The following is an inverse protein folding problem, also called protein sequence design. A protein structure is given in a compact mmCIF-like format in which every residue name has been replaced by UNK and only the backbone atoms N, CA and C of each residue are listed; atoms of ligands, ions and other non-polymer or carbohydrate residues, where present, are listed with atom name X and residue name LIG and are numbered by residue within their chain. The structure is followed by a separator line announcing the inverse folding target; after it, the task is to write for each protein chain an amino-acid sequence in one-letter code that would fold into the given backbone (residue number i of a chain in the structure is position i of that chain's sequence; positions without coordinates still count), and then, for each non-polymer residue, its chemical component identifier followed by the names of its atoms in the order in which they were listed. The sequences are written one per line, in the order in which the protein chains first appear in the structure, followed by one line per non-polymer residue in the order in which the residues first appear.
data_IF_577870685495
#
_entry.id   IF_577870685495
#
_cell.length_a   1.000
_cell.length_b   1.000
_cell.length_c   1.000
_cell.angle_alpha   90.00
_cell.angle_beta   90.00
_cell.angle_gamma   90.00
#
_symmetry.space_group_name_H-M   'P 1'
#
loop_
_entity.id
_entity.type
_entity.pdbx_description
1 polymer ?
#
# COMPACT_ATOMS: atom_id res chain seq x y z
N UNK A 1 10.03 -11.57 -70.64
CA UNK A 1 8.85 -11.43 -69.93
C UNK A 1 9.61 -11.27 -68.76
N UNK A 2 9.95 -10.20 -68.42
CA UNK A 2 10.82 -9.64 -67.31
C UNK A 2 9.88 -9.56 -66.20
N UNK A 3 10.17 -9.95 -65.25
CA UNK A 3 9.28 -10.25 -63.84
C UNK A 3 9.67 -9.03 -62.63
N UNK A 4 8.88 -7.85 -62.55
CA UNK A 4 9.01 -6.99 -61.21
C UNK A 4 8.66 -7.60 -59.98
N UNK A 5 10.04 -6.94 -59.54
CA UNK A 5 10.39 -7.03 -58.00
C UNK A 5 9.20 -6.40 -57.14
N UNK A 6 8.62 -7.18 -56.41
CA UNK A 6 7.61 -6.58 -55.18
C UNK A 6 8.48 -6.17 -53.86
N UNK A 7 7.86 -5.13 -53.48
CA UNK A 7 8.64 -3.87 -52.86
C UNK A 7 8.12 -3.99 -51.35
N UNK A 8 9.25 -3.92 -50.32
CA UNK A 8 8.94 -4.68 -49.44
C UNK A 8 7.93 -3.77 -48.07
N UNK A 9 7.87 -4.65 -47.64
CA UNK A 9 6.20 -4.23 -46.49
C UNK A 9 6.66 -3.32 -45.43
N UNK A 10 5.72 -2.28 -45.60
CA UNK A 10 6.28 -1.45 -44.07
C UNK A 10 6.17 -1.76 -43.11
N UNK A 11 7.04 -1.63 -41.86
CA UNK A 11 7.34 -2.01 -40.48
C UNK A 11 5.55 -1.10 -40.04
N UNK A 12 5.24 -2.20 -38.93
CA UNK A 12 4.05 -2.47 -38.33
C UNK A 12 4.33 -1.28 -36.89
N UNK A 13 3.29 -0.70 -36.59
CA UNK A 13 3.29 0.75 -35.53
C UNK A 13 3.79 -0.26 -34.58
N UNK A 14 4.49 0.39 -33.72
CA UNK A 14 5.51 0.34 -32.58
C UNK A 14 4.90 0.58 -31.14
N UNK A 15 4.56 -0.66 -30.23
CA UNK A 15 4.59 -0.67 -29.54
C UNK A 15 3.82 0.97 -28.51
N UNK A 16 2.22 1.48 -29.00
CA UNK A 16 1.91 2.14 -28.55
C UNK A 16 2.94 3.15 -26.89
N UNK A 17 2.63 3.97 -26.72
CA UNK A 17 3.35 4.64 -25.20
C UNK A 17 2.38 3.92 -24.08
N UNK A 18 2.97 3.19 -23.08
CA UNK A 18 2.26 2.39 -22.42
C UNK A 18 1.42 3.68 -21.32
N UNK A 19 -0.23 2.75 -20.98
CA UNK A 19 -1.20 4.22 -20.16
C UNK A 19 -0.67 4.22 -18.70
N UNK A 20 -0.55 5.25 -18.49
CA UNK A 20 -0.27 5.79 -17.26
C UNK A 20 -0.88 5.35 -15.89
N UNK A 21 -0.70 4.52 -15.36
CA UNK A 21 -1.70 3.88 -13.87
C UNK A 21 -1.40 4.77 -13.18
N UNK A 22 -2.72 4.90 -13.06
CA UNK A 22 -3.12 6.26 -11.72
C UNK A 22 -2.87 5.59 -10.57
N UNK A 23 -2.38 6.12 -9.56
CA UNK A 23 -2.14 5.87 -8.19
C UNK A 23 -3.36 5.33 -7.09
N UNK A 24 -4.76 5.45 -8.19
CA UNK A 24 -6.01 4.68 -7.71
C UNK A 24 -6.25 3.01 -8.06
N UNK A 25 -5.60 3.19 -9.13
CA UNK A 25 -5.48 1.69 -10.15
C UNK A 25 -4.36 1.22 -9.16
N UNK A 26 -3.60 1.97 -8.74
CA UNK A 26 -2.11 0.91 -8.25
C UNK A 26 -2.57 0.10 -6.88
N UNK A 27 -3.33 1.18 -6.12
CA UNK A 27 -3.89 1.00 -4.81
C UNK A 27 -5.03 0.05 -4.77
N UNK A 28 -6.10 -0.42 -5.74
CA UNK A 28 -7.16 -0.92 -5.81
C UNK A 28 -6.43 -2.82 -6.26
N UNK A 29 -5.50 -2.83 -6.74
CA UNK A 29 -4.43 -3.87 -7.43
C UNK A 29 -3.42 -4.30 -6.25
N UNK A 30 -3.49 -3.65 -5.64
CA UNK A 30 -2.52 -3.99 -3.92
C UNK A 30 -3.11 -4.27 -2.94
N UNK A 31 -4.41 -3.98 -2.71
CA UNK A 31 -5.81 -4.27 -1.88
C UNK A 31 -6.46 -6.12 -2.86
N UNK A 32 -6.54 -5.80 -3.70
CA UNK A 32 -6.90 -7.34 -4.35
C UNK A 32 -5.18 -8.12 -4.44
N UNK A 33 -4.54 -8.11 -4.10
CA UNK A 33 -3.08 -8.72 -3.88
C UNK A 33 -3.17 -8.81 -2.59
N UNK A 34 -3.58 -8.14 -1.39
CA UNK A 34 -3.42 -8.23 -0.08
C UNK A 34 -4.62 -9.22 0.49
N UNK A 35 -5.69 -8.96 -0.14
CA UNK A 35 -6.87 -9.74 0.18
C UNK A 35 -6.92 -11.17 -0.22
N UNK A 36 -6.71 -11.74 -1.72
CA UNK A 36 -5.42 -12.61 -2.25
C UNK A 36 -5.26 -13.57 -1.10
N UNK A 37 -3.44 -13.15 -1.01
CA UNK A 37 -2.78 -13.60 -0.03
C UNK A 37 -3.17 -13.44 1.19
N UNK A 38 -4.32 -12.78 2.00
CA UNK A 38 -4.50 -13.10 3.27
C UNK A 38 -5.45 -14.66 3.36
N UNK A 39 -6.25 -14.41 2.28
CA UNK A 39 -7.45 -15.64 2.18
C UNK A 39 -6.42 -16.55 2.01
N UNK A 40 -5.62 -17.22 0.88
CA UNK A 40 -4.68 -18.07 1.31
C UNK A 40 -3.94 -18.51 1.92
N UNK A 41 -3.69 -17.68 2.35
CA UNK A 41 -2.86 -17.83 4.29
C UNK A 41 -3.73 -18.47 5.35
N UNK A 42 -4.62 -17.68 5.38
CA UNK A 42 -5.98 -18.38 6.02
C UNK A 42 -7.12 -17.90 5.92
N UNK A 43 -8.16 -19.01 5.59
CA UNK A 43 -9.63 -18.73 4.73
C UNK A 43 -10.78 -17.94 5.72
N UNK A 44 -10.23 -18.14 7.09
CA UNK A 44 -10.96 -17.45 8.40
C UNK A 44 -11.31 -16.20 8.68
N UNK A 45 -10.27 -14.96 7.56
CA UNK A 45 -10.04 -13.81 7.82
C UNK A 45 -11.05 -12.76 6.99
N UNK A 46 -11.54 -12.01 7.14
CA UNK A 46 -12.47 -10.95 7.25
C UNK A 46 -12.15 -9.97 6.65
N UNK A 47 -12.76 -9.08 5.71
CA UNK A 47 -12.63 -7.80 5.20
C UNK A 47 -13.76 -7.03 4.96
N UNK A 48 -13.84 -5.75 5.48
CA UNK A 48 -14.66 -4.69 5.26
C UNK A 48 -13.75 -3.05 4.81
N UNK A 49 -14.54 -2.81 4.27
CA UNK A 49 -14.31 -1.14 3.13
C UNK A 49 -14.45 -0.02 3.86
N UNK A 50 -13.20 0.80 3.49
CA UNK A 50 -14.44 1.99 3.64
C UNK A 50 -13.28 2.97 3.55
N UNK A 51 -13.91 4.49 3.07
CA UNK A 51 -13.21 5.74 2.43
C UNK A 51 -12.99 6.76 3.02
N UNK A 52 -12.00 7.59 3.25
CA UNK A 52 -11.91 8.79 4.34
C UNK A 52 -12.20 10.41 2.79
N UNK A 53 -12.96 10.72 3.12
CA UNK A 53 -13.59 12.09 2.36
C UNK A 53 -13.16 13.42 3.42
N UNK A 54 -14.24 14.11 4.32
CA UNK A 54 -14.23 14.81 4.69
C UNK A 54 -14.60 14.00 5.76
N UNK A 55 -15.23 13.16 6.46
CA UNK A 55 -16.21 12.05 7.28
C UNK A 55 -15.44 10.52 6.55
N UNK A 56 -15.30 9.66 7.58
CA UNK A 56 -15.51 8.15 6.57
C UNK A 56 -16.70 8.07 6.26
N UNK A 57 -16.56 7.32 5.49
CA UNK A 57 -17.39 6.50 4.35
C UNK A 57 -17.72 5.00 4.10
N UNK A 58 -18.30 4.17 5.01
CA UNK A 58 -18.37 2.21 4.70
C UNK A 58 -18.60 2.22 3.47
N UNK A 59 -17.88 1.30 2.51
CA UNK A 59 -17.98 1.14 1.42
C UNK A 59 -18.57 -0.53 1.37
N UNK A 60 -18.36 -1.17 2.48
CA UNK A 60 -18.72 -2.42 2.62
C UNK A 60 -18.55 -2.80 4.20
N UNK A 61 -19.65 -2.52 4.99
CA UNK A 61 -19.60 -2.36 6.34
C UNK A 61 -19.30 -4.26 7.12
N UNK A 62 -20.36 -5.11 6.48
CA UNK A 62 -20.11 -6.36 6.81
C UNK A 62 -18.51 -6.90 6.63
N UNK A 63 -18.21 -7.37 7.51
CA UNK A 63 -16.47 -8.56 7.34
C UNK A 63 -16.67 -9.62 6.99
N UNK A 64 -16.07 -9.96 5.47
CA UNK A 64 -16.95 -11.21 4.96
C UNK A 64 -15.07 -11.81 4.59
N UNK A 65 -15.34 -13.01 4.06
CA UNK A 65 -14.31 -13.68 3.56
C UNK A 65 -14.82 -14.25 2.14
N UNK A 66 -15.27 -13.67 1.35
CA UNK A 66 -16.19 -13.55 0.16
C UNK A 66 -15.08 -13.07 -0.76
N UNK A 67 -14.37 -13.63 -1.60
CA UNK A 67 -13.66 -12.76 -2.67
C UNK A 67 -14.32 -11.57 -3.64
N UNK A 68 -15.67 -12.32 -4.23
CA UNK A 68 -16.42 -11.58 -4.90
C UNK A 68 -16.77 -10.54 -4.44
N UNK A 69 -17.49 -10.26 -3.06
CA UNK A 69 -17.67 -9.08 -2.07
C UNK A 69 -16.71 -7.84 -2.00
N UNK A 70 -15.37 -8.73 -2.09
CA UNK A 70 -14.57 -7.70 -1.66
C UNK A 70 -13.46 -6.94 -3.20
N UNK A 71 -13.85 -7.83 -4.00
CA UNK A 71 -13.51 -7.07 -5.42
C UNK A 71 -14.63 -6.21 -5.75
N UNK A 72 -15.91 -6.29 -5.56
CA UNK A 72 -16.87 -5.07 -5.88
C UNK A 72 -16.32 -3.93 -5.16
N UNK A 73 -16.27 -4.31 -3.95
CA UNK A 73 -16.03 -3.05 -2.91
C UNK A 73 -14.82 -2.51 -3.36
N UNK A 74 -13.79 -3.49 -3.68
CA UNK A 74 -12.29 -2.59 -4.05
C UNK A 74 -12.86 -1.83 -5.33
N UNK A 75 -13.55 -2.37 -6.54
CA UNK A 75 -13.48 -1.76 -7.99
C UNK A 75 -14.73 -0.46 -7.42
N UNK A 76 -15.41 -0.53 -5.96
CA UNK A 76 -16.21 0.87 -6.66
C UNK A 76 -15.31 2.17 -5.80
N UNK A 77 -14.02 1.63 -5.14
CA UNK A 77 -13.30 2.54 -4.63
C UNK A 77 -13.14 3.73 -5.61
N UNK A 78 -13.47 5.32 -5.01
CA UNK A 78 -12.42 6.16 -6.69
C UNK A 78 -12.00 7.45 -5.50
N UNK A 79 -11.30 7.80 -6.12
CA UNK A 79 -10.33 9.27 -6.01
C UNK A 79 -11.36 10.87 -6.10
N UNK A 80 -11.98 11.04 -4.91
CA UNK A 80 -12.29 12.05 -5.18
C UNK A 80 -11.41 13.21 -5.81
N UNK A 81 -12.12 14.07 -6.77
CA UNK A 81 -11.50 15.39 -7.33
C UNK A 81 -11.51 16.35 -6.60
N UNK A 82 -12.47 15.98 -5.79
CA UNK A 82 -12.21 17.53 -4.53
C UNK A 82 -11.16 17.31 -3.26
N UNK A 83 -10.57 18.62 -3.18
CA UNK A 83 -9.43 18.66 -1.96
C UNK A 83 -10.15 18.45 -0.93
N UNK A 84 -9.94 18.02 0.32
CA UNK A 84 -10.56 18.03 1.93
C UNK A 84 -9.04 19.02 2.43
N UNK A 85 -9.45 19.87 3.10
CA UNK A 85 -9.06 20.90 4.10
C UNK A 85 -9.17 20.07 5.26
N UNK A 86 -9.49 19.56 5.71
CA UNK A 86 -9.24 18.55 6.94
C UNK A 86 -9.27 16.65 6.95
N UNK A 87 -9.47 16.29 7.54
CA UNK A 87 -9.07 14.66 7.81
C UNK A 87 -8.87 14.32 8.94
N UNK A 88 -10.48 14.29 9.61
CA UNK A 88 -10.77 14.07 11.12
C UNK A 88 -10.81 12.30 10.86
N UNK A 89 -10.02 11.71 11.92
CA UNK A 89 -10.10 10.21 11.71
C UNK A 89 -10.74 9.80 13.18
N UNK A 90 -11.23 10.49 13.98
CA UNK A 90 -11.95 10.25 15.27
C UNK A 90 -12.97 9.50 14.56
N UNK A 91 -14.06 9.52 13.43
CA UNK A 91 -15.20 8.52 13.39
C UNK A 91 -14.57 6.95 12.70
N UNK A 92 -13.40 7.17 12.39
CA UNK A 92 -12.86 5.50 11.90
C UNK A 92 -12.34 4.95 13.35
N UNK A 93 -12.00 5.87 14.16
CA UNK A 93 -11.56 4.95 15.47
C UNK A 93 -12.75 4.95 16.50
N UNK A 94 -13.90 5.79 16.19
CA UNK A 94 -15.15 5.07 17.03
C UNK A 94 -15.22 3.87 16.73
N UNK A 95 -15.57 3.79 15.08
CA UNK A 95 -15.69 2.59 14.62
C UNK A 95 -14.84 1.34 14.79
N UNK A 96 -13.52 1.40 14.60
CA UNK A 96 -12.57 0.47 14.27
C UNK A 96 -12.58 0.49 16.31
N UNK A 97 -12.84 1.00 16.99
CA UNK A 97 -12.81 0.67 18.41
C UNK A 97 -14.52 -0.38 18.91
N UNK A 98 -15.18 0.13 18.06
CA UNK A 98 -16.74 -0.65 18.52
C UNK A 98 -16.45 -2.15 17.52
N UNK A 99 -15.98 -2.42 16.49
CA UNK A 99 -15.54 -3.48 15.78
C UNK A 99 -14.39 -4.93 16.30
N UNK A 100 -13.86 -3.64 17.26
CA UNK A 100 -12.43 -4.32 17.91
C UNK A 100 -13.20 -5.49 18.84
N UNK A 101 -14.51 -4.63 19.40
CA UNK A 101 -14.68 -5.57 21.23
C UNK A 101 -15.26 -6.32 20.10
N UNK A 102 -16.29 -6.52 19.25
CA UNK A 102 -16.93 -7.09 18.90
C UNK A 102 -15.91 -9.09 18.61
N UNK A 103 -14.80 -8.11 17.61
CA UNK A 103 -13.98 -9.42 17.11
C UNK A 103 -13.16 -10.37 18.13
N UNK A 104 -12.86 -9.44 19.22
CA UNK A 104 -12.03 -9.57 20.80
C UNK A 104 -13.57 -10.81 21.50
N UNK A 105 -14.23 -10.51 21.39
CA UNK A 105 -15.64 -11.08 21.86
C UNK A 105 -15.79 -12.82 21.06
N UNK A 106 -15.62 -12.65 20.08
CA UNK A 106 -15.27 -13.84 18.65
C UNK A 106 -13.62 -14.29 19.17
N UNK A 107 -13.21 -14.08 19.67
CA UNK A 107 -11.27 -14.82 19.84
C UNK A 107 -10.65 -14.31 18.73
N UNK A 108 -11.00 -12.90 17.57
CA UNK A 108 -10.18 -12.33 16.70
C UNK A 108 -9.59 -10.98 17.22
N UNK A 109 -8.67 -10.48 15.93
CA UNK A 109 -8.31 -9.66 16.59
C UNK A 109 -8.98 -8.04 15.12
N UNK A 110 -8.88 -6.99 15.43
CA UNK A 110 -8.94 -6.21 14.66
C UNK A 110 -8.01 -5.25 13.91
N UNK A 111 -7.72 -5.45 12.95
CA UNK A 111 -6.46 -4.72 12.06
C UNK A 111 -7.23 -3.59 11.13
N UNK A 112 -6.67 -2.21 11.61
CA UNK A 112 -6.90 -1.17 10.13
C UNK A 112 -5.96 -0.66 9.18
N UNK A 113 -6.03 -1.13 8.24
CA UNK A 113 -4.94 -0.85 7.26
C UNK A 113 -5.53 0.64 6.97
N UNK A 114 -4.57 1.73 6.92
CA UNK A 114 -4.98 2.53 6.62
C UNK A 114 -4.25 3.15 5.15
N UNK A 115 -4.21 3.25 3.82
CA UNK A 115 -4.01 4.07 2.97
C UNK A 115 -4.07 5.59 2.82
N UNK A 116 -2.87 6.29 3.26
CA UNK A 116 -3.22 7.94 3.17
C UNK A 116 -2.60 8.67 2.23
N UNK A 117 -3.67 9.14 1.18
CA UNK A 117 -2.64 9.77 0.09
C UNK A 117 -2.54 11.32 0.02
N UNK A 118 -3.15 11.74 1.14
CA UNK A 118 -2.95 13.68 1.14
C UNK A 118 -1.56 14.10 1.69
N UNK A 119 -1.15 15.07 0.80
CA UNK A 119 -0.06 15.61 1.19
C UNK A 119 0.06 17.00 1.83
N UNK A 120 -1.05 17.54 1.81
CA UNK A 120 -1.23 18.87 2.39
C UNK A 120 -2.44 19.13 3.47
N UNK A 121 -3.03 17.64 3.78
CA UNK A 121 -3.93 17.79 5.23
C UNK A 121 -3.34 16.82 6.18
N UNK A 122 -2.75 18.11 7.37
CA UNK A 122 -2.64 16.86 8.43
C UNK A 122 -4.01 16.03 9.02
N UNK A 123 -3.94 15.30 9.37
CA UNK A 123 -4.72 14.12 9.51
C UNK A 123 -5.00 14.70 11.64
N UNK A 124 -5.92 14.39 11.78
CA UNK A 124 -5.91 14.70 13.41
C UNK A 124 -7.02 13.81 13.91
N UNK A 125 -7.05 13.90 15.19
CA UNK A 125 -8.49 12.77 15.92
C UNK A 125 -8.41 13.27 17.62
N UNK A 126 -9.63 13.35 18.14
CA UNK A 126 -10.30 13.30 18.94
C UNK A 126 -10.52 11.71 20.16
N UNK A 127 -9.26 10.83 20.18
CA UNK A 127 -9.48 9.78 20.96
C UNK A 127 -8.93 9.54 22.19
N UNK A 128 -9.63 9.34 22.61
CA UNK A 128 -9.06 9.44 24.80
C UNK A 128 -7.90 7.93 24.78
N UNK A 129 -6.81 7.91 25.10
CA UNK A 129 -5.56 7.36 25.56
C UNK A 129 -6.04 5.84 25.87
N UNK A 130 -7.07 5.54 26.34
CA UNK A 130 -7.57 4.37 26.56
C UNK A 130 -9.03 3.92 26.22
N UNK A 131 -9.31 2.86 26.09
CA UNK A 131 -8.89 1.85 25.59
C UNK A 131 -8.46 1.54 23.94
N UNK A 132 -7.12 0.81 24.05
CA UNK A 132 -6.99 0.39 22.60
C UNK A 132 -7.33 -1.06 22.29
N UNK A 133 -8.16 -1.65 21.25
CA UNK A 133 -8.68 -2.98 20.86
C UNK A 133 -8.45 -3.20 19.53
N UNK A 134 -7.23 -2.32 18.49
CA UNK A 134 -7.39 -2.85 17.07
C UNK A 134 -6.18 -2.80 16.76
N UNK A 135 -5.50 -2.92 15.87
CA UNK A 135 -4.12 -2.50 15.56
C UNK A 135 -4.15 -1.11 14.39
N UNK A 136 -3.98 -0.51 14.51
CA UNK A 136 -3.79 0.42 13.02
C UNK A 136 -2.31 0.24 12.20
N UNK A 137 -2.21 -0.29 10.97
CA UNK A 137 -0.65 0.10 9.75
C UNK A 137 -1.51 0.88 8.93
N UNK A 138 -0.74 1.72 8.75
CA UNK A 138 -0.81 3.17 7.38
C UNK A 138 0.20 2.89 6.59
N UNK A 139 0.01 3.02 5.49
CA UNK A 139 0.80 3.33 3.90
C UNK A 139 0.86 4.53 3.58
N UNK A 140 1.44 5.15 3.65
CA UNK A 140 1.36 7.11 3.86
C UNK A 140 2.20 6.79 2.23
N UNK A 141 1.36 7.45 0.80
CA UNK A 141 1.85 7.66 -0.41
C UNK A 141 1.32 9.31 -0.67
N UNK A 142 2.78 9.51 -0.45
CA UNK A 142 2.59 11.24 -1.02
C UNK A 142 3.61 11.98 -1.92
N UNK A 143 3.25 12.99 -2.41
CA UNK A 143 3.91 13.82 -3.12
C UNK A 143 5.19 14.65 -2.57
N UNK A 144 5.86 14.62 -3.43
CA UNK A 144 7.38 15.52 -3.23
C UNK A 144 7.22 16.72 -2.32
N UNK A 145 8.03 17.56 -1.22
CA UNK A 145 7.29 19.08 -0.97
C UNK A 145 7.24 19.56 -1.96
N UNK A 146 6.48 20.23 -1.53
CA UNK A 146 6.08 21.65 -2.40
C UNK A 146 5.74 22.81 -1.47
N UNK A 147 5.92 24.26 -1.86
CA UNK A 147 5.20 24.94 -1.26
C UNK A 147 3.30 25.21 -0.89
N UNK A 148 2.84 24.49 -1.40
CA UNK A 148 1.45 23.96 -1.46
C UNK A 148 1.00 22.41 0.03
N UNK A 149 2.04 22.07 -0.05
CA UNK A 149 2.32 20.95 0.69
C UNK A 149 2.80 20.41 2.09
N UNK A 150 2.72 19.64 3.12
CA UNK A 150 3.68 19.13 3.98
C UNK A 150 3.87 17.77 4.25
N UNK A 151 4.31 16.89 3.72
CA UNK A 151 4.13 15.59 3.61
C UNK A 151 4.91 14.83 5.04
N UNK A 152 6.04 15.89 5.85
CA UNK A 152 6.68 15.77 6.64
C UNK A 152 5.35 16.04 8.19
N UNK A 153 4.66 16.87 8.32
CA UNK A 153 4.03 16.96 9.16
C UNK A 153 2.90 16.13 9.20
N UNK A 154 2.12 15.96 8.02
CA UNK A 154 1.40 14.25 7.96
C UNK A 154 1.81 13.48 7.87
N UNK A 155 2.97 12.71 7.74
CA UNK A 155 4.09 11.84 8.10
C UNK A 155 3.90 11.67 10.01
N UNK A 156 4.61 12.98 10.63
CA UNK A 156 4.62 13.19 12.10
C UNK A 156 3.30 12.81 12.45
N UNK A 157 2.01 13.29 12.03
CA UNK A 157 0.80 13.20 12.45
C UNK A 157 0.45 11.63 12.66
N UNK A 158 0.69 11.23 11.39
CA UNK A 158 0.22 9.68 11.51
C UNK A 158 1.06 8.44 12.17
N UNK A 159 2.16 9.45 12.60
CA UNK A 159 2.73 7.93 13.35
C UNK A 159 2.01 8.35 14.77
N UNK A 160 1.97 9.73 14.99
CA UNK A 160 1.30 9.91 16.51
C UNK A 160 0.41 9.60 16.43
N UNK A 161 -0.76 9.30 15.59
CA UNK A 161 -2.16 8.70 15.77
C UNK A 161 -1.64 7.26 15.94
N UNK A 162 -1.16 6.46 15.03
CA UNK A 162 -0.78 4.97 14.89
C UNK A 162 -0.22 4.66 16.41
N UNK A 163 1.00 5.45 17.27
CA UNK A 163 1.02 5.43 18.57
C UNK A 163 0.17 4.98 19.34
N UNK A 164 -0.84 6.18 19.26
CA UNK A 164 -2.20 6.71 20.20
C UNK A 164 -2.73 5.45 20.45
N UNK A 165 -3.33 4.83 19.28
CA UNK A 165 -4.23 3.62 19.16
C UNK A 165 -4.11 1.99 18.77
N UNK A 166 -2.56 1.95 18.72
CA UNK A 166 -2.71 0.58 17.69
C UNK A 166 -2.71 -0.29 19.29
N UNK A 167 -3.09 -1.27 19.53
CA UNK A 167 -3.21 -2.30 20.34
C UNK A 167 -1.54 -3.12 20.32
N UNK A 168 -1.39 -3.30 18.92
CA UNK A 168 0.06 -4.30 19.36
C UNK A 168 1.09 -3.56 18.26
N UNK A 169 2.13 -3.83 18.10
CA UNK A 169 3.36 -3.16 16.80
C UNK A 169 2.24 -2.74 15.84
N UNK A 170 2.69 -1.41 15.40
CA UNK A 170 1.46 -0.87 14.10
C UNK A 170 2.49 -0.02 13.30
N UNK A 171 2.78 -0.97 12.05
CA UNK A 171 3.49 -0.39 10.89
C UNK A 171 3.21 0.79 10.10
N UNK A 172 4.15 1.72 10.34
CA UNK A 172 4.17 2.84 9.15
C UNK A 172 5.11 2.74 8.13
N UNK A 173 4.12 2.97 6.43
CA UNK A 173 5.08 2.65 5.46
C UNK A 173 5.36 3.91 4.35
N UNK A 174 6.47 4.31 4.25
CA UNK A 174 5.85 5.63 2.95
C UNK A 174 6.63 5.24 1.66
N UNK A 175 5.67 5.97 0.54
CA UNK A 175 6.45 6.52 -0.72
C UNK A 175 6.22 7.41 -1.38
N UNK A 176 7.28 8.40 -1.85
CA UNK A 176 6.74 9.75 -2.22
C UNK A 176 6.50 9.21 -3.94
N UNK A 177 7.01 8.38 -4.75
CA UNK A 177 7.48 8.28 -6.22
C UNK A 177 5.88 7.62 -6.88
N UNK A 178 5.18 6.92 -6.02
CA UNK A 178 3.61 6.64 -6.57
C UNK A 178 3.84 5.26 -7.50
N UNK A 179 5.28 4.75 -7.57
CA UNK A 179 5.81 3.23 -8.17
C UNK A 179 4.75 2.18 -7.66
N UNK A 180 3.87 1.70 -8.38
CA UNK A 180 3.00 0.96 -8.11
C UNK A 180 3.78 -0.67 -7.72
N UNK A 181 4.87 -0.69 -8.37
CA UNK A 181 5.94 -1.99 -7.54
C UNK A 181 6.21 -1.73 -5.90
N UNK A 182 6.39 -0.30 -6.05
CA UNK A 182 6.56 0.00 -4.49
C UNK A 182 5.47 -0.36 -3.68
N UNK A 183 4.50 0.23 -4.30
CA UNK A 183 2.67 -0.22 -3.07
C UNK A 183 3.05 -1.80 -2.82
N UNK A 184 2.90 -2.19 -4.16
CA UNK A 184 2.63 -4.05 -3.91
C UNK A 184 3.87 -4.37 -2.58
N UNK A 185 4.95 -3.58 -2.74
CA UNK A 185 5.88 -4.63 -1.40
C UNK A 185 5.79 -3.67 -0.61
N UNK A 186 5.44 -2.89 -0.15
CA UNK A 186 4.41 -2.64 1.06
C UNK A 186 3.06 -3.32 1.89
N UNK A 187 2.61 -2.95 1.03
CA UNK A 187 1.48 -4.11 1.10
C UNK A 187 1.74 -6.08 1.11
N UNK A 188 2.79 -6.43 0.35
CA UNK A 188 3.20 -7.27 1.27
C UNK A 188 4.20 -7.77 2.23
N UNK A 189 4.87 -6.55 3.00
CA UNK A 189 5.25 -6.30 4.65
C UNK A 189 4.22 -6.50 5.48
N UNK A 190 2.91 -6.10 4.59
CA UNK A 190 1.93 -5.72 5.96
C UNK A 190 0.98 -7.28 6.25
N UNK A 191 1.36 -8.39 4.87
CA UNK A 191 0.67 -9.90 5.16
C UNK A 191 0.74 -10.34 6.50
N UNK A 192 1.98 -9.68 7.40
CA UNK A 192 2.05 -10.71 8.43
C UNK A 192 1.57 -10.19 9.65
N UNK A 193 0.67 -11.66 10.24
CA UNK A 193 -0.24 -11.05 11.30
C UNK A 193 0.49 -9.85 12.76
N UNK A 194 -0.41 -9.33 13.00
CA UNK A 194 0.10 -8.24 13.88
C UNK A 194 0.55 -8.95 14.80
N UNK A 195 0.57 -10.23 15.78
CA UNK A 195 0.92 -11.11 16.80
C UNK A 195 2.13 -11.70 16.70
N UNK A 196 2.57 -12.14 15.40
CA UNK A 196 3.48 -13.01 14.92
C UNK A 196 4.97 -11.67 13.77
N UNK A 197 4.63 -10.80 13.50
CA UNK A 197 5.89 -9.74 13.12
C UNK A 197 6.31 -9.66 14.19
N UNK A 198 7.29 -8.93 13.71
CA UNK A 198 8.84 -8.02 14.37
C UNK A 198 8.16 -6.60 14.76
N UNK A 199 9.07 -6.22 15.36
CA UNK A 199 9.05 -4.68 15.28
C UNK A 199 9.64 -4.07 13.79
N UNK A 200 8.80 -2.85 13.15
CA UNK A 200 9.08 -2.86 12.13
C UNK A 200 10.85 -2.13 11.79
N UNK A 201 11.73 -1.83 12.90
CA UNK A 201 13.22 -1.30 12.73
C UNK A 201 13.58 -2.39 12.66
N UNK A 202 13.15 -3.74 12.71
CA UNK A 202 13.75 -5.06 12.79
C UNK A 202 13.77 -5.71 11.44
N UNK A 203 13.07 -5.45 10.96
CA UNK A 203 12.29 -6.13 9.70
C UNK A 203 13.52 -5.83 8.37
N UNK A 204 13.92 -7.19 8.52
CA UNK A 204 15.20 -7.71 7.27
C UNK A 204 14.76 -8.55 6.28
N UNK A 205 14.12 -7.53 5.41
CA UNK A 205 13.68 -8.33 3.87
C UNK A 205 15.12 -8.33 2.79
N UNK A 206 14.92 -9.43 2.67
CA UNK A 206 16.50 -9.71 1.55
C UNK A 206 16.24 -8.47 0.39
N UNK A 207 17.34 -8.05 0.35
CA UNK A 207 17.93 -7.48 -1.12
C UNK A 207 17.64 -8.09 -2.15
N UNK A 208 16.95 -7.50 -3.05
CA UNK A 208 17.19 -8.30 -4.45
C UNK A 208 18.56 -9.00 -4.89
N UNK A 209 18.59 -10.61 -5.08
CA UNK A 209 19.63 -11.60 -5.65
C UNK A 209 19.80 -11.02 -6.46
N UNK A 210 19.34 -10.67 -7.55
CA UNK A 210 19.82 -10.02 -8.93
C UNK A 210 20.78 -8.92 -9.15
N UNK A 211 20.97 -8.30 -7.87
CA UNK A 211 21.71 -7.05 -7.95
C UNK A 211 23.29 -7.81 -7.79
N UNK A 212 23.51 -8.62 -6.43
CA UNK A 212 24.68 -9.25 -6.54
C UNK A 212 24.98 -9.86 -7.89
N UNK A 213 24.63 -10.92 -8.74
CA UNK A 213 25.47 -11.54 -9.93
C UNK A 213 26.04 -10.15 -10.48
N UNK A 214 25.37 -8.98 -10.76
CA UNK A 214 26.23 -8.07 -12.03
C UNK A 214 27.67 -7.63 -11.11
N UNK A 215 27.49 -7.49 -9.53
CA UNK A 215 28.47 -7.19 -9.02
C UNK A 215 29.60 -8.40 -9.22
N UNK A 216 29.38 -9.54 -9.06
CA UNK A 216 30.42 -10.62 -8.87
C UNK A 216 30.95 -10.50 -10.23
N UNK A 217 30.34 -10.68 -11.21
CA UNK A 217 30.20 -10.62 -12.51
C UNK A 217 31.81 -9.34 -13.04
N UNK A 218 30.87 -8.28 -12.62
CA UNK A 218 32.35 -6.73 -12.62
C UNK A 218 33.63 -6.94 -12.04
N UNK A 219 33.59 -7.76 -10.98
CA UNK A 219 34.57 -8.27 -10.29
C UNK A 219 35.38 -8.83 -10.78
N UNK A 220 35.33 -10.13 -11.23
CA UNK A 220 35.89 -11.22 -11.95
C UNK A 220 36.26 -10.85 -13.35
N UNK A 221 36.23 -9.65 -13.95
CA UNK A 221 36.24 -9.06 -15.55
C UNK A 221 37.58 -8.10 -15.42
N UNK A 222 37.59 -7.51 -13.99
CA UNK A 222 39.00 -6.73 -13.86
C UNK A 222 40.38 -7.43 -13.35
N UNK A 223 40.91 -8.52 -13.40
CA UNK A 223 41.96 -9.39 -13.15
C UNK A 223 42.64 -9.97 -13.95
N UNK A 224 42.16 -9.48 -15.26
CA UNK A 224 42.83 -10.04 -16.91
C UNK A 224 43.89 -9.07 -17.43
N UNK A 225 45.12 -9.39 -16.65
CA UNK A 225 46.28 -8.68 -16.72
C UNK A 225 46.84 -8.86 -18.43
N UNK A 226 46.67 -7.67 -19.19
CA UNK A 226 47.54 -8.86 -20.82
C UNK A 226 49.04 -8.87 -20.19
N UNK A 227 49.41 -9.89 -20.44
CA UNK A 227 51.02 -10.38 -20.87
C UNK A 227 51.83 -9.23 -22.07
N UNK A 228 52.82 -8.69 -21.87
CA UNK A 228 53.26 -7.86 -23.28
C UNK A 228 54.17 -9.06 -23.94
N UNK A 229 54.40 -8.75 -25.32
CA UNK A 229 55.02 -9.41 -26.40
C UNK A 229 55.66 -8.27 -26.89
#
# INVERSE_FOLDING_TARGET
MATDPTPPAAPGPGPGPRPVVRRMDAVRQALLLFVHSKLTMCPDHRFAFASIGETVSMIKKDFSSDVGSAMEAIHSLSASESRYATADLTQLFKIAYHEGKIAESQGRLLRVVLIYCRSSTKPHHQWPVKPKNFTLDIIYLHDKPTADNCPQKVYDALVDALEHVSQYEGYILETGQGLARVLFRLMCILLSHPLQRCIQDDLDIPKQVAKKTLAVEAAQNEDGTPVSS
#
